data_IF_406132950957
#
_entry.id   IF_406132950957
#
_cell.length_a   1.000
_cell.length_b   1.000
_cell.length_c   1.000
_cell.angle_alpha   90.00
_cell.angle_beta   90.00
_cell.angle_gamma   90.00
#
_symmetry.space_group_name_H-M   'P 1'
#
loop_
_entity.id
_entity.type
_entity.pdbx_description
1 polymer ?
#
# COMPACT_ATOMS: atom_id res chain seq x y z
N UNK A 1 -23.95 -23.81 6.61
CA UNK A 1 -22.77 -24.12 5.80
C UNK A 1 -21.47 -24.46 6.24
N UNK A 2 -20.85 -25.38 5.58
CA UNK A 2 -19.61 -25.87 6.17
C UNK A 2 -18.57 -25.07 6.49
N UNK A 3 -17.91 -24.89 7.52
CA UNK A 3 -16.85 -23.85 8.18
C UNK A 3 -15.84 -23.96 6.76
N UNK A 4 -15.31 -22.68 6.59
CA UNK A 4 -14.54 -22.28 5.11
C UNK A 4 -13.05 -22.97 5.88
N UNK A 5 -12.41 -23.59 4.98
CA UNK A 5 -11.07 -24.22 4.87
C UNK A 5 -10.13 -23.40 4.97
N UNK A 6 -10.00 -22.42 4.06
CA UNK A 6 -9.58 -21.04 3.85
C UNK A 6 -10.17 -19.90 3.96
N UNK A 7 -9.64 -18.77 4.33
CA UNK A 7 -10.01 -17.53 4.67
C UNK A 7 -8.81 -16.64 3.77
N UNK A 8 -9.58 -15.93 3.14
CA UNK A 8 -8.29 -14.84 2.73
C UNK A 8 -8.87 -13.43 2.89
N UNK A 9 -8.17 -12.61 3.44
CA UNK A 9 -7.75 -10.98 3.40
C UNK A 9 -7.64 -10.09 3.03
N UNK A 10 -8.85 -9.62 2.34
CA UNK A 10 -8.93 -8.62 0.95
C UNK A 10 -9.12 -9.20 -0.55
N UNK A 11 -9.81 -8.82 -1.08
CA UNK A 11 -10.21 -9.23 -2.43
C UNK A 11 -9.18 -8.27 -3.43
N UNK A 12 -8.20 -7.80 -3.60
CA UNK A 12 -7.55 -7.22 -4.36
C UNK A 12 -6.77 -8.28 -5.49
N UNK A 13 -5.93 -8.00 -6.38
CA UNK A 13 -5.49 -8.92 -7.04
C UNK A 13 -4.77 -10.16 -6.61
N UNK A 14 -3.88 -10.00 -5.42
CA UNK A 14 -3.77 -11.19 -4.78
C UNK A 14 -4.55 -12.34 -4.34
N UNK A 15 -5.31 -11.71 -3.76
CA UNK A 15 -6.69 -12.52 -2.65
C UNK A 15 -7.60 -13.00 -3.46
N UNK A 16 -7.78 -12.31 -5.02
CA UNK A 16 -8.89 -12.91 -6.09
C UNK A 16 -7.77 -13.85 -6.81
N UNK A 17 -7.04 -13.84 -7.11
CA UNK A 17 -5.99 -14.87 -7.79
C UNK A 17 -5.62 -16.17 -7.13
N UNK A 18 -5.83 -15.71 -5.61
CA UNK A 18 -6.02 -16.98 -4.88
C UNK A 18 -6.77 -17.85 -4.50
N UNK A 19 -7.95 -16.75 -4.27
CA UNK A 19 -9.17 -17.71 -4.36
C UNK A 19 -9.72 -18.24 -5.24
N UNK A 20 -9.44 -17.40 -6.61
CA UNK A 20 -9.67 -18.82 -8.22
C UNK A 20 -8.99 -19.65 -8.18
N UNK A 21 -7.60 -20.05 -7.90
CA UNK A 21 -6.72 -21.26 -7.69
C UNK A 21 -7.26 -22.44 -6.45
N UNK A 22 -7.52 -21.77 -5.39
CA UNK A 22 -8.41 -22.59 -4.37
C UNK A 22 -9.64 -23.10 -4.81
N UNK A 23 -10.06 -22.35 -5.36
CA UNK A 23 -11.66 -22.76 -5.72
C UNK A 23 -11.71 -23.80 -6.68
N UNK A 24 -11.07 -23.66 -7.62
CA UNK A 24 -11.17 -24.42 -9.07
C UNK A 24 -10.20 -25.98 -8.50
N UNK A 25 -9.85 -26.25 -7.22
CA UNK A 25 -9.25 -26.92 -6.99
C UNK A 25 -10.28 -27.55 -5.50
N UNK A 26 -11.35 -27.12 -5.32
CA UNK A 26 -12.57 -27.51 -4.67
C UNK A 26 -12.34 -27.30 -2.94
N UNK A 27 -11.27 -26.46 -2.88
CA UNK A 27 -11.04 -25.92 -1.60
C UNK A 27 -12.57 -25.08 -1.38
N UNK A 28 -13.18 -24.93 0.19
CA UNK A 28 -13.98 -23.97 0.33
C UNK A 28 -13.68 -22.34 1.03
N UNK A 29 -14.05 -21.55 0.03
CA UNK A 29 -13.25 -20.03 0.54
C UNK A 29 -14.17 -19.43 0.81
N UNK A 30 -13.57 -18.61 2.08
CA UNK A 30 -14.18 -17.43 2.57
C UNK A 30 -13.12 -16.44 2.09
N UNK A 31 -13.87 -14.93 1.61
CA UNK A 31 -13.26 -13.96 1.54
C UNK A 31 -13.91 -12.70 2.37
N UNK A 32 -13.45 -11.99 2.91
CA UNK A 32 -13.43 -11.06 3.64
C UNK A 32 -12.44 -9.86 2.95
N UNK A 33 -13.34 -8.05 2.54
CA UNK A 33 -13.08 -7.45 1.96
C UNK A 33 -13.93 -6.11 2.76
N UNK A 34 -12.90 -5.26 3.10
CA UNK A 34 -13.36 -3.67 3.56
C UNK A 34 -13.95 -3.02 2.37
N UNK A 35 -14.15 -3.34 1.33
CA UNK A 35 -14.50 -2.22 -0.03
C UNK A 35 -15.81 -2.75 0.09
N UNK A 36 -16.40 -2.47 -0.82
CA UNK A 36 -18.09 -2.89 -1.34
C UNK A 36 -17.65 -3.40 -2.60
N UNK A 37 -16.73 -3.31 -3.60
CA UNK A 37 -16.44 -4.22 -4.51
C UNK A 37 -15.01 -5.04 -4.68
N UNK A 38 -14.59 -5.92 -5.23
CA UNK A 38 -14.01 -6.76 -5.36
C UNK A 38 -12.95 -5.87 -6.56
N UNK A 39 -11.62 -6.26 -6.62
CA UNK A 39 -10.52 -5.83 -7.24
C UNK A 39 -9.21 -5.07 -6.37
N UNK A 40 -9.69 -4.56 -5.49
CA UNK A 40 -8.81 -3.66 -4.55
C UNK A 40 -8.52 -2.48 -5.06
N UNK A 41 -7.45 -1.90 -4.65
CA UNK A 41 -7.27 0.06 -5.14
C UNK A 41 -7.15 0.22 -6.73
N UNK A 42 -6.20 -0.85 -7.27
CA UNK A 42 -5.85 -1.02 -8.51
C UNK A 42 -6.95 -0.99 -9.51
N UNK A 43 -7.60 -2.32 -9.38
CA UNK A 43 -8.79 -2.47 -9.98
C UNK A 43 -10.45 -2.21 -9.37
N UNK A 44 -10.06 -1.34 -8.71
CA UNK A 44 -11.33 -0.73 -8.31
C UNK A 44 -12.25 -0.33 -9.09
N UNK A 45 -13.42 -1.30 -9.24
CA UNK A 45 -14.58 -0.77 -9.39
C UNK A 45 -15.79 0.76 -9.33
N UNK A 46 -16.28 1.34 -10.17
CA UNK A 46 -17.05 2.08 -9.85
C UNK A 46 -18.34 1.77 -9.22
N UNK A 47 -18.94 2.86 -8.36
CA UNK A 47 -19.65 3.08 -7.57
C UNK A 47 -21.21 2.77 -8.79
N UNK A 48 -22.24 1.49 -7.70
CA UNK A 48 -23.25 1.91 -8.33
C UNK A 48 -24.21 2.97 -9.14
N UNK A 49 -24.62 2.96 -9.78
CA UNK A 49 -25.11 4.69 -10.56
C UNK A 49 -24.03 5.41 -11.27
N UNK A 50 -23.27 4.69 -11.76
CA UNK A 50 -21.95 5.53 -12.69
C UNK A 50 -22.00 4.21 -13.85
N UNK A 51 -22.39 5.07 -15.14
CA UNK A 51 -22.36 4.79 -16.24
C UNK A 51 -20.83 5.13 -16.96
N UNK A 52 -20.33 4.71 -17.30
CA UNK A 52 -19.28 4.26 -18.30
C UNK A 52 -19.62 4.83 -19.71
N UNK A 53 -19.27 5.85 -20.18
CA UNK A 53 -19.96 6.47 -21.54
C UNK A 53 -18.74 6.00 -22.43
N UNK A 54 -17.43 5.86 -21.76
CA UNK A 54 -16.04 5.45 -22.73
C UNK A 54 -15.08 4.55 -21.58
N UNK A 55 -15.32 3.43 -21.58
CA UNK A 55 -14.21 2.36 -21.26
C UNK A 55 -12.80 3.19 -21.10
N UNK A 56 -12.61 3.28 -21.80
CA UNK A 56 -10.91 4.00 -22.53
C UNK A 56 -10.55 4.73 -21.64
N UNK A 57 -10.99 5.52 -20.59
CA UNK A 57 -10.86 6.29 -19.45
C UNK A 57 -10.49 6.32 -18.60
N UNK A 58 -10.40 4.76 -18.23
CA UNK A 58 -10.27 4.31 -16.94
C UNK A 58 -8.56 3.69 -16.66
N UNK A 59 -8.51 3.47 -17.81
CA UNK A 59 -6.66 3.19 -18.03
C UNK A 59 -6.41 1.73 -18.82
N UNK A 60 -5.49 1.13 -19.04
CA UNK A 60 -4.85 0.11 -19.68
C UNK A 60 -5.25 -1.13 -18.22
N UNK A 61 -4.99 -0.41 -16.78
CA UNK A 61 -4.90 -1.52 -15.55
C UNK A 61 -7.01 -1.97 -15.26
N UNK A 62 -7.69 -0.92 -15.59
CA UNK A 62 -8.90 -1.63 -15.24
C UNK A 62 -9.51 -2.65 -17.08
N UNK A 63 -8.81 -2.88 -17.82
CA UNK A 63 -8.96 -3.66 -19.21
C UNK A 63 -8.36 -5.05 -18.39
N UNK A 64 -6.96 -5.11 -17.84
CA UNK A 64 -6.63 -6.10 -17.16
C UNK A 64 -7.04 -6.57 -15.85
N UNK A 65 -7.99 -5.62 -15.08
CA UNK A 65 -8.68 -5.92 -14.15
C UNK A 65 -9.78 -6.84 -14.71
N UNK A 66 -10.12 -6.65 -15.60
CA UNK A 66 -11.49 -7.38 -15.84
C UNK A 66 -11.50 -8.90 -16.44
N UNK A 67 -10.18 -9.39 -17.02
CA UNK A 67 -10.02 -10.71 -17.14
C UNK A 67 -9.81 -11.14 -15.63
N UNK A 68 -9.43 -10.54 -14.68
CA UNK A 68 -9.53 -11.26 -13.53
C UNK A 68 -10.79 -11.52 -12.73
N UNK A 69 -11.55 -10.19 -12.82
CA UNK A 69 -12.74 -10.38 -12.51
C UNK A 69 -13.90 -11.24 -13.09
N UNK A 70 -13.66 -11.33 -13.94
CA UNK A 70 -14.33 -12.42 -15.36
C UNK A 70 -14.30 -13.78 -14.28
N UNK A 71 -12.94 -14.33 -14.49
CA UNK A 71 -12.50 -15.24 -13.78
C UNK A 71 -12.45 -15.19 -12.36
N UNK A 72 -13.08 -14.69 -11.59
CA UNK A 72 -13.81 -14.13 -10.05
C UNK A 72 -15.05 -14.84 -9.90
N UNK A 73 -15.70 -14.53 -11.19
CA UNK A 73 -17.27 -14.47 -11.21
C UNK A 73 -17.70 -15.48 -11.72
N UNK A 74 -16.44 -16.20 -12.72
CA UNK A 74 -16.55 -17.95 -12.68
C UNK A 74 -16.66 -18.54 -11.86
N UNK A 75 -16.24 -18.75 -10.36
CA UNK A 75 -16.22 -19.19 -9.12
C UNK A 75 -16.99 -18.20 -8.12
N UNK A 76 -17.99 -17.04 -8.36
CA UNK A 76 -18.52 -16.36 -7.16
C UNK A 76 -19.70 -17.29 -6.89
N UNK A 77 -20.15 -18.56 -7.18
CA UNK A 77 -21.30 -19.31 -6.29
C UNK A 77 -20.49 -19.71 -5.64
N UNK A 78 -19.45 -20.32 -5.42
CA UNK A 78 -18.55 -22.02 -5.01
C UNK A 78 -17.49 -21.20 -3.77
N UNK A 79 -17.64 -19.70 -3.37
CA UNK A 79 -17.21 -18.83 -2.55
C UNK A 79 -17.61 -18.03 -1.51
N UNK A 80 -17.65 -17.84 -0.14
CA UNK A 80 -18.30 -16.94 0.45
C UNK A 80 -17.65 -15.86 0.47
N UNK A 81 -17.79 -14.69 -0.60
CA UNK A 81 -17.62 -13.69 -0.22
C UNK A 81 -18.44 -12.16 0.79
N UNK A 82 -17.83 -11.99 1.42
CA UNK A 82 -17.80 -10.91 2.24
C UNK A 82 -17.75 -9.61 2.26
N UNK A 83 -18.08 -8.46 1.24
CA UNK A 83 -17.91 -6.81 1.29
C UNK A 83 -17.97 -6.48 2.52
N UNK A 84 -17.57 -4.92 2.54
CA UNK A 84 -17.87 -4.39 3.75
C UNK A 84 -17.66 -4.97 5.34
N UNK A 85 -16.62 -5.97 4.96
CA UNK A 85 -16.79 -6.75 6.22
C UNK A 85 -15.01 -6.24 6.94
N UNK A 86 -14.79 -5.55 7.71
CA UNK A 86 -13.55 -5.04 7.90
C UNK A 86 -12.77 -5.58 9.46
N UNK A 87 -11.74 -6.71 8.88
CA UNK A 87 -10.81 -7.45 10.12
C UNK A 87 -10.30 -6.75 10.38
N UNK A 88 -10.13 -6.53 12.10
CA UNK A 88 -9.66 -5.48 12.95
C UNK A 88 -8.99 -6.62 14.05
N UNK A 89 -8.76 -7.35 14.35
CA UNK A 89 -8.03 -8.31 15.41
C UNK A 89 -8.12 -10.10 14.85
N UNK A 90 -6.84 -10.82 15.10
CA UNK A 90 -6.83 -11.64 15.58
C UNK A 90 -6.00 -12.20 16.63
N UNK A 91 -6.71 -13.53 17.29
CA UNK A 91 -6.60 -13.79 18.89
C UNK A 91 -5.44 -14.97 18.57
N UNK A 92 -5.48 -15.79 19.91
CA UNK A 92 -4.91 -17.05 19.42
C UNK A 92 -5.65 -17.80 19.47
N UNK A 93 -5.25 -19.25 19.36
CA UNK A 93 -6.34 -20.05 18.86
C UNK A 93 -6.53 -19.99 17.53
N UNK A 94 -6.34 -19.36 16.50
CA UNK A 94 -6.04 -18.86 15.38
C UNK A 94 -7.64 -18.39 15.05
N UNK A 95 -8.07 -17.56 15.93
CA UNK A 95 -9.42 -17.14 15.58
C UNK A 95 -9.25 -15.64 15.23
N UNK A 96 -10.02 -15.10 14.62
CA UNK A 96 -10.12 -13.41 13.66
C UNK A 96 -11.37 -13.20 14.19
N UNK A 97 -11.25 -11.48 14.37
CA UNK A 97 -12.38 -10.67 14.49
C UNK A 97 -12.54 -9.84 13.31
N UNK A 98 -14.13 -10.25 12.70
CA UNK A 98 -14.73 -8.45 11.76
C UNK A 98 -16.02 -8.05 12.30
N UNK A 99 -16.03 -7.19 11.56
CA UNK A 99 -17.19 -6.52 11.66
C UNK A 99 -17.61 -6.12 9.89
N UNK A 100 -19.23 -6.48 10.10
CA UNK A 100 -19.76 -5.87 8.62
C UNK A 100 -21.39 -5.78 9.44
N UNK A 101 -21.91 -4.60 8.33
CA UNK A 101 -23.25 -3.94 8.65
C UNK A 101 -23.02 -3.53 10.49
N UNK A 102 -22.26 -2.93 11.18
CA UNK A 102 -22.90 -3.01 12.70
C UNK A 102 -22.40 -4.03 13.33
N UNK A 103 -22.41 -5.06 12.80
CA UNK A 103 -22.23 -6.32 13.90
C UNK A 103 -21.06 -6.88 13.73
N UNK A 104 -20.07 -7.53 15.29
CA UNK A 104 -18.86 -8.27 15.52
C UNK A 104 -19.08 -9.81 15.01
N UNK A 105 -18.32 -10.23 14.37
CA UNK A 105 -18.02 -11.81 14.50
C UNK A 105 -16.63 -12.12 14.57
N UNK A 106 -16.95 -13.40 14.89
CA UNK A 106 -15.66 -14.35 15.31
C UNK A 106 -15.63 -15.30 14.29
N UNK A 107 -14.87 -15.06 13.28
CA UNK A 107 -14.02 -16.69 12.86
C UNK A 107 -12.93 -17.42 13.04
N UNK A 108 -13.28 -19.05 13.36
CA UNK A 108 -11.65 -19.36 13.18
C UNK A 108 -11.12 -19.64 11.86
N UNK A 109 -9.80 -19.97 11.93
CA UNK A 109 -9.61 -20.25 10.77
C UNK A 109 -8.78 -21.36 11.05
N UNK A 110 -8.45 -22.37 9.40
CA UNK A 110 -7.58 -23.41 9.47
C UNK A 110 -6.33 -22.92 8.29
N UNK A 111 -7.00 -22.52 7.55
CA UNK A 111 -5.88 -22.00 6.35
C UNK A 111 -6.00 -20.38 6.38
N UNK A 112 -4.93 -19.33 6.17
CA UNK A 112 -5.36 -17.92 6.20
C UNK A 112 -4.85 -17.69 4.89
N UNK A 113 -5.21 -17.05 4.11
CA UNK A 113 -4.07 -16.25 2.84
C UNK A 113 -4.34 -14.64 3.64
N UNK A 114 -3.37 -13.83 3.65
CA UNK A 114 -3.38 -12.14 4.04
C UNK A 114 -2.89 -11.60 2.83
N UNK A 115 -3.79 -10.89 1.91
CA UNK A 115 -3.61 -9.96 0.82
C UNK A 115 -4.47 -8.69 1.23
N UNK A 116 -3.41 -8.16 2.38
CA UNK A 116 -3.90 -6.82 3.30
C UNK A 116 -3.11 -5.23 1.90
N UNK A 117 -2.64 -5.71 1.08
CA UNK A 117 -2.27 -4.63 0.59
C UNK A 117 -1.03 -3.58 0.95
N UNK A 118 -1.06 -2.34 0.00
CA UNK A 118 -0.40 -1.66 1.14
C UNK A 118 -1.16 -0.05 1.01
N UNK A 119 -0.50 0.90 1.20
CA UNK A 119 -0.91 2.54 1.82
C UNK A 119 0.11 3.25 1.27
N UNK A 120 -0.14 4.66 0.69
CA UNK A 120 0.98 5.31 0.38
C UNK A 120 1.59 5.39 1.46
N UNK A 121 2.95 6.32 0.71
CA UNK A 121 3.85 6.62 2.04
C UNK A 121 3.47 8.10 2.73
N UNK A 122 3.07 8.14 3.82
CA UNK A 122 3.55 9.56 4.02
C UNK A 122 4.69 10.28 4.04
N UNK A 123 4.68 11.65 4.10
CA UNK A 123 6.08 12.36 4.25
C UNK A 123 5.57 13.65 4.77
N UNK A 124 5.97 13.76 6.10
CA UNK A 124 5.92 15.20 6.87
C UNK A 124 7.14 15.98 5.89
N UNK A 125 6.74 17.26 5.82
CA UNK A 125 6.98 18.69 5.13
C UNK A 125 6.07 19.95 5.93
N UNK A 126 6.94 20.78 6.10
CA UNK A 126 6.14 22.21 6.22
C UNK A 126 4.96 22.16 5.57
N UNK A 127 3.65 22.26 6.33
CA UNK A 127 2.27 22.53 5.79
C UNK A 127 1.42 21.21 4.82
N UNK A 128 2.16 20.60 4.89
CA UNK A 128 1.45 18.85 4.73
C UNK A 128 0.50 18.42 5.27
N UNK A 129 0.07 18.63 6.20
CA UNK A 129 -1.26 18.90 7.36
C UNK A 129 -2.89 19.79 6.40
N UNK A 130 -2.18 20.53 5.79
CA UNK A 130 -3.24 21.61 5.17
C UNK A 130 -4.64 20.45 4.41
N UNK A 131 -5.64 21.26 4.50
CA UNK A 131 -6.41 21.02 2.99
C UNK A 131 -6.01 20.93 1.59
N UNK A 132 -5.83 20.06 0.73
CA UNK A 132 -5.59 20.01 0.18
C UNK A 132 -4.22 19.01 -0.63
N UNK A 133 -3.97 18.86 0.46
CA UNK A 133 -2.66 18.08 0.51
C UNK A 133 -2.79 16.80 0.63
N UNK A 134 -3.01 15.81 -0.33
CA UNK A 134 -3.60 14.35 -0.37
C UNK A 134 -2.04 13.14 -0.96
N UNK A 135 -2.59 11.95 -1.10
CA UNK A 135 -1.46 11.22 -1.13
C UNK A 135 -1.76 10.90 -2.73
N UNK A 136 -1.42 10.03 -3.66
CA UNK A 136 -1.36 10.19 -4.90
C UNK A 136 -2.60 8.76 -5.00
N UNK A 137 -2.34 7.73 -3.97
CA UNK A 137 -3.43 6.76 -4.28
C UNK A 137 -4.64 7.32 -3.70
N UNK A 138 -4.86 8.52 -2.99
CA UNK A 138 -6.04 9.05 -2.38
C UNK A 138 -6.55 9.50 -3.16
N UNK A 139 -5.94 10.58 -4.29
CA UNK A 139 -5.75 11.43 -5.53
C UNK A 139 -6.67 10.16 -6.75
N UNK A 140 -5.74 8.67 -7.04
CA UNK A 140 -6.25 7.88 -7.91
C UNK A 140 -8.02 7.75 -7.21
N UNK A 141 -8.07 7.22 -5.74
CA UNK A 141 -9.33 6.61 -5.38
C UNK A 141 -10.52 7.90 -5.90
N UNK A 142 -10.34 9.08 -5.40
CA UNK A 142 -11.42 9.79 -5.71
C UNK A 142 -11.54 10.15 -7.52
N UNK A 143 -10.77 9.90 -8.61
CA UNK A 143 -11.09 10.38 -9.66
C UNK A 143 -11.28 9.02 -10.16
N UNK A 144 -10.71 8.10 -10.16
CA UNK A 144 -11.09 6.82 -10.83
C UNK A 144 -12.87 5.75 -10.15
N UNK A 145 -12.46 5.88 -8.99
CA UNK A 145 -13.44 5.14 -8.36
C UNK A 145 -14.93 6.38 -7.81
N UNK A 146 -14.47 6.98 -7.48
CA UNK A 146 -15.73 8.41 -7.02
C UNK A 146 -16.32 9.82 -8.12
N UNK A 147 -15.15 9.34 -9.37
CA UNK A 147 -15.41 10.62 -10.40
C UNK A 147 -15.20 11.84 -9.89
N UNK A 148 -14.70 12.14 -9.06
CA UNK A 148 -14.52 13.33 -8.18
C UNK A 148 -12.76 13.76 -8.47
N UNK A 149 -12.10 15.00 -8.99
CA UNK A 149 -11.28 15.76 -8.92
C UNK A 149 -10.96 16.17 -7.74
N UNK A 150 -9.66 15.70 -7.40
CA UNK A 150 -9.04 16.12 -6.15
C UNK A 150 -8.66 17.95 -6.17
N UNK A 151 -9.02 18.45 -7.00
CA UNK A 151 -8.81 20.22 -7.52
C UNK A 151 -8.99 20.17 -8.03
N UNK A 152 -8.31 22.33 -8.64
CA UNK A 152 -8.80 22.85 -9.92
C UNK A 152 -7.27 22.70 -10.59
N UNK A 153 -5.66 23.11 -9.43
CA UNK A 153 -4.74 23.65 -9.80
C UNK A 153 -3.96 22.16 -9.14
N UNK A 154 -3.29 21.12 -9.98
CA UNK A 154 -3.07 20.17 -8.60
C UNK A 154 -1.31 20.06 -9.66
N UNK A 155 -0.37 19.73 -8.27
CA UNK A 155 1.10 19.32 -8.56
C UNK A 155 1.31 18.12 -7.95
N UNK A 156 1.98 17.53 -8.73
CA UNK A 156 2.18 16.21 -8.34
C UNK A 156 3.63 16.15 -8.15
N UNK A 157 3.89 15.66 -6.86
CA UNK A 157 5.34 15.67 -6.24
C UNK A 157 5.88 13.88 -5.74
N UNK A 158 6.47 13.12 -6.85
CA UNK A 158 6.78 12.07 -5.63
C UNK A 158 8.42 11.34 -6.21
N UNK A 159 7.92 10.18 -6.76
CA UNK A 159 8.68 9.04 -7.41
C UNK A 159 8.21 8.02 -8.03
N UNK A 160 8.73 7.94 -9.03
CA UNK A 160 8.17 7.05 -9.54
C UNK A 160 6.55 6.79 -10.93
N UNK A 161 6.39 5.53 -10.86
CA UNK A 161 4.87 5.83 -12.26
C UNK A 161 4.00 5.67 -11.54
N UNK A 162 3.70 5.70 -10.07
CA UNK A 162 2.79 5.76 -9.81
C UNK A 162 1.50 7.89 -9.99
N UNK A 163 2.61 8.80 -10.07
CA UNK A 163 2.40 9.72 -9.99
C UNK A 163 2.19 10.25 -11.95
N UNK A 164 2.57 8.97 -12.12
CA UNK A 164 2.21 9.41 -13.85
C UNK A 164 0.61 9.44 -14.41
N UNK A 165 0.39 8.14 -13.97
CA UNK A 165 -0.68 7.25 -13.89
C UNK A 165 -1.68 8.10 -13.54
N UNK A 166 -1.81 8.99 -12.70
CA UNK A 166 -3.03 9.53 -11.86
C UNK A 166 -3.18 10.86 -12.19
N UNK A 167 -1.87 11.47 -12.59
CA UNK A 167 -1.93 12.50 -13.45
C UNK A 167 -2.85 12.00 -14.99
N UNK A 168 -2.30 11.10 -15.67
CA UNK A 168 -2.96 11.17 -16.88
C UNK A 168 -4.27 11.31 -16.13
N UNK A 169 -5.12 10.22 -15.39
CA UNK A 169 -6.48 9.79 -15.01
C UNK A 169 -6.76 11.57 -14.39
N UNK A 170 -6.28 12.54 -13.69
CA UNK A 170 -6.95 13.63 -13.91
C UNK A 170 -7.14 14.47 -14.83
N UNK A 171 -6.16 14.14 -15.85
CA UNK A 171 -6.45 14.62 -17.19
C UNK A 171 -7.71 14.25 -18.11
N UNK A 172 -7.62 13.23 -18.14
CA UNK A 172 -8.40 12.62 -18.98
C UNK A 172 -9.94 12.79 -18.03
N UNK A 173 -10.02 13.21 -16.73
CA UNK A 173 -10.92 13.62 -16.22
C UNK A 173 -11.44 15.13 -15.95
N UNK A 174 -10.41 15.65 -16.98
CA UNK A 174 -10.65 17.63 -17.31
C UNK A 174 -10.10 18.39 -16.46
N UNK A 175 -9.31 17.45 -15.36
CA UNK A 175 -8.24 18.10 -14.16
C UNK A 175 -7.40 19.28 -15.28
N UNK A 176 -6.97 19.61 -14.14
CA UNK A 176 -5.47 21.11 -14.53
C UNK A 176 -4.32 20.04 -13.92
N UNK A 177 -3.20 19.91 -14.48
CA UNK A 177 -2.23 19.68 -13.69
C UNK A 177 -1.06 20.66 -14.02
N UNK A 178 -0.77 21.50 -12.98
CA UNK A 178 0.55 22.55 -12.61
C UNK A 178 1.93 21.41 -13.34
N UNK A 179 2.03 20.67 -12.44
CA UNK A 179 3.44 20.46 -12.95
C UNK A 179 3.57 18.96 -12.44
N UNK A 180 4.15 18.16 -12.69
CA UNK A 180 4.73 17.18 -12.00
C UNK A 180 6.67 17.01 -11.81
N UNK A 181 6.39 16.62 -10.43
CA UNK A 181 7.90 16.98 -9.60
C UNK A 181 8.29 15.24 -9.46
N UNK A 182 9.46 15.10 -10.34
CA UNK A 182 9.93 13.49 -10.44
C UNK A 182 11.64 13.76 -9.41
N UNK A 183 11.22 13.28 -8.21
CA UNK A 183 12.58 13.33 -7.43
C UNK A 183 13.60 12.39 -8.09
N UNK A 184 13.20 11.62 -8.67
CA UNK A 184 14.76 10.30 -9.06
C UNK A 184 15.00 10.51 -10.39
N UNK A 185 16.34 10.01 -10.69
CA UNK A 185 17.12 10.40 -11.62
C UNK A 185 17.26 8.89 -12.22
N UNK A 186 16.81 9.29 -13.37
CA UNK A 186 16.97 7.98 -14.56
C UNK A 186 18.33 7.59 -15.02
N UNK A 187 19.32 7.76 -14.47
CA UNK A 187 20.82 7.67 -14.83
C UNK A 187 21.24 6.28 -15.24
N UNK A 188 20.59 5.33 -15.49
CA UNK A 188 21.04 3.98 -16.27
C UNK A 188 20.00 3.71 -17.24
N UNK A 189 19.37 4.60 -18.35
CA UNK A 189 17.99 3.68 -19.58
C UNK A 189 18.82 2.53 -20.44
N UNK A 190 19.48 2.34 -20.24
CA UNK A 190 20.29 1.14 -20.82
C UNK A 190 20.04 -0.19 -19.61
N UNK A 191 19.96 -0.23 -18.32
CA UNK A 191 19.53 -0.93 -17.52
C UNK A 191 17.66 -1.36 -17.23
N UNK A 192 17.54 0.03 -17.40
CA UNK A 192 15.67 -0.24 -17.80
C UNK A 192 15.35 -0.59 -19.46
N UNK A 193 16.29 -0.73 -20.20
CA UNK A 193 15.70 -1.14 -21.31
C UNK A 193 15.81 -2.63 -21.56
N UNK A 194 17.13 -3.25 -20.83
CA UNK A 194 16.90 -4.59 -20.55
C UNK A 194 16.54 -5.09 -19.64
N UNK A 195 15.62 -4.49 -18.77
CA UNK A 195 14.53 -4.83 -17.75
C UNK A 195 13.24 -4.44 -18.67
N UNK A 196 12.68 -3.92 -19.55
CA UNK A 196 12.01 -3.74 -20.29
C UNK A 196 11.75 -4.97 -21.49
N UNK A 197 12.98 -5.39 -22.06
CA UNK A 197 13.32 -5.91 -22.83
C UNK A 197 11.84 -7.28 -23.06
N UNK A 198 11.81 -7.33 -22.28
CA UNK A 198 10.61 -8.78 -22.04
C UNK A 198 9.34 -8.13 -21.13
N UNK A 199 9.15 -6.85 -21.30
CA UNK A 199 7.62 -6.53 -20.70
C UNK A 199 7.34 -5.10 -21.16
N UNK A 200 7.30 -5.09 -23.02
CA UNK A 200 7.33 -4.21 -23.61
C UNK A 200 5.73 -3.47 -23.31
N UNK A 201 4.79 -4.34 -23.24
CA UNK A 201 3.56 -3.21 -22.86
C UNK A 201 3.85 -2.60 -21.47
N UNK A 202 4.14 -2.85 -20.55
CA UNK A 202 4.89 -1.43 -19.12
C UNK A 202 5.46 -0.44 -20.11
N UNK A 203 6.25 -0.54 -20.94
CA UNK A 203 6.97 0.22 -21.98
C UNK A 203 6.00 0.59 -22.14
N UNK A 204 5.41 0.42 -23.39
CA UNK A 204 4.59 1.32 -24.22
C UNK A 204 3.35 1.97 -23.09
N UNK A 205 2.59 1.35 -22.12
CA UNK A 205 2.04 2.17 -21.26
C UNK A 205 2.54 3.45 -21.08
N UNK A 206 3.68 3.41 -20.05
CA UNK A 206 4.69 4.62 -20.13
C UNK A 206 4.99 5.39 -20.65
N UNK A 207 5.38 5.19 -21.99
CA UNK A 207 5.58 6.36 -23.17
C UNK A 207 4.26 6.85 -23.53
N UNK A 208 2.87 6.27 -23.50
CA UNK A 208 1.83 6.90 -23.84
C UNK A 208 1.63 7.97 -22.42
N UNK A 209 1.64 7.83 -21.18
CA UNK A 209 1.44 8.72 -19.83
C UNK A 209 2.56 9.20 -20.69
N UNK A 210 3.63 9.50 -20.50
CA UNK A 210 4.56 10.43 -20.59
C UNK A 210 3.53 11.63 -21.99
N UNK A 211 3.19 10.79 -23.16
CA UNK A 211 2.85 11.95 -24.36
C UNK A 211 1.70 12.33 -23.96
N UNK A 212 0.55 11.79 -23.09
CA UNK A 212 -0.39 12.17 -22.88
C UNK A 212 -0.11 13.45 -22.30
N UNK A 213 0.65 13.42 -20.96
CA UNK A 213 1.58 14.30 -20.03
C UNK A 213 2.10 15.69 -21.21
N UNK A 214 3.08 15.39 -21.88
CA UNK A 214 3.26 16.45 -22.76
C UNK A 214 2.26 17.04 -24.03
N UNK A 215 1.46 16.71 -24.39
CA UNK A 215 0.52 16.99 -25.11
C UNK A 215 -0.38 17.58 -24.37
N UNK A 216 -0.70 17.65 -23.21
CA UNK A 216 -1.31 18.61 -22.31
C UNK A 216 -0.31 19.55 -21.90
N UNK A 217 0.72 20.36 -22.41
CA UNK A 217 1.52 21.19 -21.80
C UNK A 217 2.07 21.02 -20.22
N UNK A 218 1.73 19.68 -19.79
CA UNK A 218 2.08 19.58 -18.63
C UNK A 218 4.29 19.70 -18.13
N UNK A 219 4.81 20.31 -17.33
CA UNK A 219 5.47 20.44 -16.80
C UNK A 219 6.38 18.95 -16.35
N UNK A 220 7.36 18.15 -16.59
CA UNK A 220 7.55 17.05 -15.94
C UNK A 220 9.08 17.78 -15.41
N UNK A 221 9.40 18.09 -14.35
CA UNK A 221 10.40 18.35 -13.69
C UNK A 221 10.82 17.69 -13.05
N UNK A 222 12.28 17.33 -13.62
CA UNK A 222 13.02 15.86 -12.90
C UNK A 222 13.97 16.35 -11.83
N UNK A 223 14.73 15.86 -11.07
CA UNK A 223 15.23 16.16 -9.83
C UNK A 223 14.78 17.47 -8.96
N UNK A 224 13.45 16.99 -8.57
CA UNK A 224 12.96 18.57 -8.00
C UNK A 224 11.73 17.61 -7.32
N UNK A 225 11.75 18.08 -5.86
CA UNK A 225 11.01 17.84 -4.91
C UNK A 225 10.38 18.94 -4.53
N UNK A 226 9.16 18.85 -3.60
CA UNK A 226 8.34 19.47 -3.01
C UNK A 226 9.22 19.82 -1.78
N UNK A 227 9.12 20.95 -1.41
CA UNK A 227 9.90 21.34 0.02
C UNK A 227 8.72 22.01 1.26
N UNK A 228 7.78 22.67 0.58
CA UNK A 228 6.90 23.19 2.33
C UNK A 228 5.45 23.35 1.10
N UNK A 229 4.46 23.69 1.88
CA UNK A 229 2.94 24.03 1.31
C UNK A 229 2.24 24.77 2.36
N UNK A 230 2.28 26.13 1.49
CA UNK A 230 1.52 27.25 1.90
C UNK A 230 0.14 27.75 2.08
N UNK A 231 -0.48 28.38 2.77
CA UNK A 231 -2.03 29.05 2.66
C UNK A 231 -2.67 28.88 3.99
N UNK A 232 -3.71 29.56 3.96
CA UNK A 232 -4.42 29.90 5.36
C UNK A 232 -5.22 28.56 5.89
N UNK A 233 -6.38 28.09 4.83
CA UNK A 233 -7.67 27.33 5.15
C UNK A 233 -6.81 25.99 4.50
N UNK A 234 -6.46 26.19 3.26
CA UNK A 234 -5.84 25.21 2.35
C UNK A 234 -4.92 25.78 1.54
N UNK A 235 -4.60 24.39 0.71
CA UNK A 235 -3.14 24.79 0.18
C UNK A 235 -3.52 26.21 -1.11
N UNK A 236 -2.45 26.85 -1.01
CA UNK A 236 -2.61 28.24 -2.22
C UNK A 236 -0.95 27.99 -3.15
N UNK A 237 -0.40 27.92 -2.32
CA UNK A 237 1.03 27.98 -2.64
C UNK A 237 2.07 26.56 -2.45
N UNK A 238 2.48 25.95 -3.63
CA UNK A 238 3.85 25.32 -3.11
C UNK A 238 5.47 25.79 -3.16
N UNK A 239 6.71 25.39 -2.21
CA UNK A 239 7.49 25.74 -2.53
C UNK A 239 8.37 24.29 -2.84
N UNK A 240 9.40 24.14 -4.06
CA UNK A 240 9.42 23.19 -4.75
C UNK A 240 11.25 24.06 -4.97
N UNK A 241 12.03 22.69 -5.24
CA UNK A 241 13.56 22.77 -5.80
C UNK A 241 14.18 22.25 -6.04
N UNK A 242 15.10 21.76 -7.09
CA UNK A 242 15.95 20.63 -7.69
C UNK A 242 16.95 19.89 -6.20
N UNK A 243 16.75 19.02 -6.47
CA UNK A 243 17.75 18.15 -5.46
C UNK A 243 18.98 17.24 -6.13
N UNK A 244 19.51 17.10 -4.97
CA UNK A 244 20.98 16.66 -5.47
C UNK A 244 20.49 14.77 -5.76
N UNK A 245 21.48 14.00 -5.22
CA UNK A 245 21.60 12.86 -5.53
C UNK A 245 21.12 12.01 -4.19
N UNK A 246 20.98 12.44 -3.37
CA UNK A 246 20.37 12.43 -1.93
C UNK A 246 19.10 12.87 -1.68
N UNK A 247 18.34 13.61 -2.54
CA UNK A 247 16.94 14.18 -2.57
C UNK A 247 17.45 15.40 -1.27
N UNK A 248 18.44 15.80 -1.05
CA UNK A 248 18.63 16.85 -0.39
C UNK A 248 18.49 18.20 -1.70
N UNK A 249 17.17 19.39 -0.90
CA UNK A 249 17.22 20.74 -1.53
C UNK A 249 18.44 21.08 -1.58
N UNK A 250 18.56 21.72 -3.31
CA UNK A 250 19.28 23.27 -4.02
C UNK A 250 18.62 24.39 -3.76
N UNK A 251 19.19 24.99 -2.28
CA UNK A 251 18.43 26.11 -1.76
C UNK A 251 18.45 27.11 -2.85
N UNK A 252 19.63 27.81 -3.78
CA UNK A 252 19.53 28.46 -4.77
C UNK A 252 18.60 28.41 -6.09
N UNK A 253 17.48 27.22 -6.00
CA UNK A 253 17.00 26.75 -7.00
C UNK A 253 15.33 26.77 -6.40
N UNK A 254 14.97 27.20 -5.30
CA UNK A 254 14.33 27.42 -4.65
C UNK A 254 12.71 28.40 -5.20
N UNK A 255 11.76 27.72 -5.69
CA UNK A 255 10.48 28.75 -6.30
C UNK A 255 9.19 28.49 -5.88
N UNK A 256 8.11 28.96 -6.14
CA UNK A 256 6.78 29.39 -6.02
C UNK A 256 6.03 28.67 -6.57
N UNK A 257 5.49 27.61 -6.86
CA UNK A 257 4.38 27.86 -7.35
C UNK A 257 2.77 28.03 -6.92
N UNK A 258 2.04 28.53 -7.50
CA UNK A 258 0.73 28.26 -6.63
C UNK A 258 -0.40 27.57 -7.53
N UNK A 259 -0.96 27.05 -6.58
CA UNK A 259 -1.66 25.30 -6.86
C UNK A 259 -2.68 25.34 -5.70
N UNK A 260 -3.98 24.52 -5.79
CA UNK A 260 -4.86 24.20 -4.80
C UNK A 260 -4.74 23.05 -4.36
N UNK A 261 -3.80 21.76 -4.87
CA UNK A 261 -3.91 20.71 -4.59
C UNK A 261 -2.64 19.97 -4.79
N UNK A 262 -1.82 19.44 -3.59
CA UNK A 262 -0.76 18.54 -4.04
C UNK A 262 -1.37 17.62 -3.97
N UNK A 263 -0.75 16.36 -4.40
CA UNK A 263 -0.42 14.97 -4.40
C UNK A 263 0.52 14.76 -4.27
N UNK A 264 1.22 13.40 -3.37
CA UNK A 264 2.20 12.86 -3.18
C UNK A 264 2.09 11.51 -3.21
N UNK A 265 3.30 11.38 -4.23
CA UNK A 265 3.70 9.82 -4.34
C UNK A 265 4.93 9.36 -4.25
N UNK A 266 5.37 9.35 -3.53
CA UNK A 266 6.66 8.75 -2.79
C UNK A 266 6.62 7.15 -2.34
N UNK A 267 6.26 6.49 -3.37
CA UNK A 267 6.01 4.97 -2.89
C UNK A 267 5.07 4.72 -1.95
N UNK A 268 5.06 3.15 -1.23
CA UNK A 268 4.02 2.46 -0.62
C UNK A 268 4.33 2.29 0.72
N UNK A 269 4.05 1.80 1.23
CA UNK A 269 3.95 1.17 2.40
C UNK A 269 3.14 -0.33 2.64
N UNK A 270 3.35 -1.65 3.14
CA UNK A 270 3.26 -3.07 3.14
C UNK A 270 2.34 -2.58 4.23
N UNK A 271 0.97 -2.86 4.30
CA UNK A 271 -0.04 -3.20 5.74
C UNK A 271 0.09 -4.67 5.92
N UNK A 272 1.06 -4.51 7.30
CA UNK A 272 1.74 -5.35 8.19
C UNK A 272 0.96 -5.93 9.42
N UNK A 273 -0.05 -5.42 9.77
CA UNK A 273 -0.76 -5.06 10.61
C UNK A 273 -1.26 -6.29 11.39
N UNK A 274 -1.74 -7.05 10.35
CA UNK A 274 -2.46 -8.50 10.50
C UNK A 274 -1.43 -9.35 10.33
N UNK A 275 -0.11 -9.25 9.69
CA UNK A 275 0.69 -10.57 9.62
C UNK A 275 1.24 -10.32 10.77
N UNK A 276 1.51 -9.24 11.70
CA UNK A 276 1.96 -8.79 13.06
C UNK A 276 1.38 -9.61 14.13
N UNK A 277 0.06 -9.55 13.92
CA UNK A 277 -1.17 -9.99 15.00
C UNK A 277 -0.96 -11.15 15.25
N UNK A 278 -0.75 -11.93 13.90
CA UNK A 278 -0.97 -13.49 13.77
C UNK A 278 0.35 -14.27 13.95
N UNK A 279 1.16 -13.44 14.29
CA UNK A 279 2.52 -13.37 15.16
C UNK A 279 3.82 -14.09 14.06
N UNK A 280 3.31 -13.65 12.97
CA UNK A 280 4.37 -13.66 11.68
C UNK A 280 5.98 -13.31 11.64
N UNK A 281 7.06 -13.74 11.66
CA UNK A 281 8.10 -13.06 11.71
C UNK A 281 8.27 -12.10 10.51
N UNK A 282 8.81 -10.74 10.69
CA UNK A 282 8.88 -9.96 9.68
C UNK A 282 10.60 -9.36 9.44
N UNK A 283 11.00 -9.43 8.21
CA UNK A 283 12.05 -8.40 8.04
C UNK A 283 11.87 -7.51 7.43
N UNK A 284 13.56 -6.40 7.27
CA UNK A 284 13.16 -5.18 6.77
C UNK A 284 13.59 -5.18 5.80
N UNK A 285 12.82 -4.77 4.52
CA UNK A 285 13.12 -4.63 2.88
C UNK A 285 12.94 -3.13 2.08
N UNK A 286 13.98 -2.95 2.69
CA UNK A 286 13.64 -0.96 1.92
C UNK A 286 12.99 -0.88 0.38
N UNK A 287 13.52 -2.03 -0.39
CA UNK A 287 13.17 -1.95 -1.68
C UNK A 287 11.64 -2.32 -1.93
N UNK A 288 11.35 -2.92 -0.67
CA UNK A 288 9.37 -3.62 -0.99
C UNK A 288 8.70 -2.71 -0.10
N UNK A 289 8.67 -1.19 0.67
CA UNK A 289 8.55 -0.56 1.06
C UNK A 289 8.63 -0.66 2.08
N UNK A 290 9.66 -1.70 3.07
CA UNK A 290 9.97 -1.48 4.65
C UNK A 290 9.72 -2.65 5.15
N UNK A 291 8.97 -2.88 6.39
CA UNK A 291 9.14 -4.07 7.11
C UNK A 291 7.84 -4.88 6.18
N UNK A 292 8.39 -6.14 6.12
CA UNK A 292 7.61 -7.23 5.15
C UNK A 292 7.38 -8.62 6.13
N UNK A 293 6.44 -9.75 6.06
CA UNK A 293 6.56 -10.72 6.81
C UNK A 293 7.42 -11.83 5.80
N UNK A 294 8.49 -12.72 6.62
CA UNK A 294 9.00 -13.29 5.94
C UNK A 294 8.20 -14.90 5.42
N UNK A 295 8.17 -15.10 4.00
CA UNK A 295 7.62 -16.27 3.46
C UNK A 295 8.62 -16.87 2.57
N UNK A 296 8.66 -18.46 2.41
CA UNK A 296 9.02 -19.39 1.61
C UNK A 296 8.19 -19.32 -0.28
N UNK A 297 8.49 -19.67 -0.86
CA UNK A 297 7.82 -19.94 -2.02
C UNK A 297 6.65 -20.41 -2.43
N UNK A 298 6.51 -20.66 -1.55
CA UNK A 298 4.88 -21.07 -1.21
C UNK A 298 4.16 -19.85 -0.66
N UNK A 299 4.77 -18.86 -0.63
CA UNK A 299 4.39 -17.91 0.04
C UNK A 299 3.50 -18.11 1.56
N UNK A 300 3.97 -19.19 1.71
CA UNK A 300 3.82 -19.13 3.44
C UNK A 300 4.68 -18.47 4.65
N UNK A 301 4.32 -18.30 5.36
CA UNK A 301 4.77 -17.45 6.36
C UNK A 301 5.28 -17.91 7.68
N UNK A 302 6.10 -17.77 8.30
CA UNK A 302 6.83 -18.45 9.53
C UNK A 302 5.49 -18.85 10.22
N UNK A 303 4.27 -18.88 10.45
CA UNK A 303 3.10 -19.77 11.02
C UNK A 303 2.80 -20.56 10.09
N UNK A 304 2.60 -21.92 10.27
CA UNK A 304 2.36 -22.61 9.72
C UNK A 304 0.97 -22.46 9.71
N UNK A 305 0.35 -22.76 7.81
CA UNK A 305 -1.13 -22.62 7.23
C UNK A 305 -1.34 -21.02 6.94
N UNK A 306 -0.73 -20.25 7.24
CA UNK A 306 -0.58 -18.62 6.81
C UNK A 306 0.13 -18.35 6.10
N UNK A 307 -0.50 -17.77 4.51
CA UNK A 307 0.01 -17.34 3.91
C UNK A 307 0.32 -15.49 3.69
N UNK A 308 0.94 -14.87 2.79
CA UNK A 308 0.70 -13.86 2.84
C UNK A 308 1.08 -13.37 1.34
N UNK A 309 0.21 -12.56 0.54
CA UNK A 309 0.93 -11.86 -0.93
C UNK A 309 0.26 -10.65 -0.98
N UNK A 310 1.03 -10.10 -2.40
CA UNK A 310 0.79 -8.83 -3.03
C UNK A 310 1.62 -8.01 -2.11
N UNK A 311 1.01 -6.62 -2.10
CA UNK A 311 1.85 -5.82 -1.58
C UNK A 311 1.92 -5.40 0.10
N UNK A 312 0.96 -6.32 0.46
CA UNK A 312 0.86 -6.05 1.97
C UNK A 312 1.93 -7.32 2.58
N UNK A 313 2.53 -8.24 1.35
CA UNK A 313 3.84 -8.81 1.83
C UNK A 313 5.20 -8.12 1.08
N UNK A 314 5.37 -7.08 0.53
CA UNK A 314 6.24 -6.32 -0.47
C UNK A 314 5.62 -5.63 -1.56
N UNK A 315 5.58 -4.58 -1.63
CA UNK A 315 5.13 -3.75 -2.76
C UNK A 315 6.02 -4.21 -4.59
N UNK A 316 5.23 -4.77 -4.79
CA UNK A 316 5.43 -5.31 -6.13
C UNK A 316 4.81 -4.75 -7.32
N UNK A 317 3.58 -4.44 -6.99
CA UNK A 317 2.23 -4.25 -8.23
C UNK A 317 1.80 -5.36 -8.37
N UNK A 318 0.35 -4.94 -8.89
CA UNK A 318 -0.90 -5.98 -9.43
C UNK A 318 -0.56 -7.09 -10.22
N UNK A 319 0.57 -6.87 -10.75
CA UNK A 319 0.88 -8.44 -11.73
C UNK A 319 1.46 -9.17 -10.85
N UNK A 320 2.34 -8.63 -10.18
CA UNK A 320 3.61 -9.76 -9.05
C UNK A 320 1.85 -10.07 -8.05
N UNK A 321 1.65 -9.27 -7.27
CA UNK A 321 0.70 -9.85 -6.61
C UNK A 321 -0.67 -10.92 -6.82
N UNK A 322 -0.92 -10.74 -8.39
CA UNK A 322 -1.66 -12.19 -8.91
C UNK A 322 -0.93 -13.30 -8.41
N UNK A 323 0.22 -13.39 -9.46
CA UNK A 323 1.23 -14.41 -9.63
C UNK A 323 1.40 -14.99 -7.74
N UNK A 324 1.52 -14.49 -7.37
CA UNK A 324 1.74 -14.73 -6.26
C UNK A 324 0.25 -15.30 -5.01
N UNK A 325 -0.37 -14.49 -5.90
CA UNK A 325 -2.13 -14.86 -5.33
C UNK A 325 -2.67 -16.47 -5.68
N UNK A 326 -2.34 -16.69 -6.88
CA UNK A 326 -2.28 -17.76 -7.79
C UNK A 326 -1.29 -19.12 -7.14
N UNK A 327 0.17 -18.97 -6.66
CA UNK A 327 0.88 -19.77 -6.16
C UNK A 327 0.39 -20.00 -4.22
N UNK A 328 0.11 -18.95 -3.86
CA UNK A 328 -0.74 -19.25 -2.65
C UNK A 328 -2.18 -19.86 -2.53
N UNK A 329 -2.82 -20.28 -3.67
CA UNK A 329 -4.10 -20.32 -3.53
C UNK A 329 -4.26 -21.96 -3.70
N UNK A 330 -2.89 -22.65 -4.83
CA UNK A 330 -2.10 -23.58 -5.11
C UNK A 330 -1.53 -24.81 -3.83
N UNK A 331 -0.88 -23.31 -3.28
CA UNK A 331 0.24 -24.13 -2.32
C UNK A 331 -0.97 -24.63 -1.15
N UNK A 332 -2.23 -23.48 -1.08
CA UNK A 332 -3.15 -24.26 0.10
C UNK A 332 -3.95 -25.33 -0.13
N UNK A 333 -4.30 -25.52 -1.54
CA UNK A 333 -4.79 -26.94 -2.14
C UNK A 333 -3.85 -27.91 -1.92
N UNK A 334 -3.00 -27.62 -2.47
CA UNK A 334 -1.82 -28.78 -1.51
C UNK A 334 -2.01 -29.26 -0.31
N UNK A 335 -1.73 -28.30 0.52
CA UNK A 335 -1.64 -28.47 2.18
C UNK A 335 -3.09 -29.36 2.50
N UNK A 336 -4.12 -28.86 1.73
CA UNK A 336 -5.16 -29.34 2.50
C UNK A 336 -5.46 -30.76 1.87
N UNK A 337 -4.77 -31.46 1.13
CA UNK A 337 -4.96 -32.69 0.45
C UNK A 337 -5.58 -32.47 -1.03
N UNK A 338 -6.34 -31.75 -1.54
CA UNK A 338 -6.80 -31.50 -2.69
C UNK A 338 -6.12 -31.58 -4.17
N UNK A 339 -5.23 -31.29 -4.45
CA UNK A 339 -4.20 -31.69 -5.07
C UNK A 339 -2.75 -32.58 -4.63
N UNK A 340 -2.22 -33.20 -5.65
CA UNK A 340 -0.96 -33.65 -5.09
C UNK A 340 0.06 -32.66 -5.17
N UNK A 341 1.17 -33.04 -4.28
CA UNK A 341 2.56 -32.35 -4.92
C UNK A 341 3.07 -32.02 -6.32
N UNK A 342 2.95 -33.24 -6.60
CA UNK A 342 3.54 -33.09 -8.27
C UNK A 342 2.45 -32.31 -9.28
N UNK A 343 1.28 -32.05 -9.02
CA UNK A 343 0.02 -31.56 -8.84
C UNK A 343 0.01 -29.89 -9.06
N UNK A 344 0.35 -29.76 -7.94
CA UNK A 344 1.00 -28.30 -7.69
C UNK A 344 2.37 -27.92 -8.37
N UNK A 345 3.20 -28.48 -7.47
CA UNK A 345 4.67 -28.43 -8.58
C UNK A 345 4.65 -28.08 -10.13
N UNK A 346 3.77 -28.75 -10.96
CA UNK A 346 3.42 -28.47 -12.52
C UNK A 346 2.42 -27.00 -12.61
N UNK A 347 1.64 -27.09 -11.19
CA UNK A 347 0.56 -25.78 -11.75
C UNK A 347 1.23 -24.51 -11.50
N UNK A 348 2.47 -24.47 -10.50
CA UNK A 348 2.87 -23.20 -10.02
C UNK A 348 3.92 -22.74 -10.76
N UNK A 349 4.75 -23.93 -11.81
CA UNK A 349 5.73 -23.51 -12.14
C UNK A 349 5.84 -22.35 -13.25
N UNK A 350 4.91 -22.36 -14.44
CA UNK A 350 4.98 -20.90 -14.89
C UNK A 350 4.89 -19.54 -14.23
N UNK A 351 4.04 -19.51 -13.24
CA UNK A 351 3.79 -18.42 -12.20
C UNK A 351 5.35 -18.04 -11.50
N UNK A 352 5.96 -18.91 -11.10
CA UNK A 352 7.09 -18.90 -10.58
C UNK A 352 8.12 -18.26 -11.88
N UNK A 353 7.93 -19.02 -13.11
CA UNK A 353 9.06 -17.89 -14.22
C UNK A 353 8.71 -16.83 -14.18
N UNK A 354 7.33 -16.38 -14.37
CA UNK A 354 7.18 -15.25 -14.37
C UNK A 354 7.42 -14.45 -13.63
N UNK A 355 7.55 -14.26 -11.90
CA UNK A 355 7.76 -14.10 -11.21
C UNK A 355 9.06 -13.73 -11.18
N UNK A 356 10.03 -14.62 -11.64
CA UNK A 356 11.50 -14.66 -11.82
C UNK A 356 12.09 -13.15 -13.18
N UNK A 357 11.05 -13.26 -13.84
CA UNK A 357 10.95 -12.39 -15.26
C UNK A 357 10.69 -11.07 -14.56
N UNK A 358 9.77 -10.74 -13.81
CA UNK A 358 9.12 -9.72 -13.32
C UNK A 358 10.02 -9.07 -12.56
N UNK A 359 10.94 -9.50 -11.53
CA UNK A 359 11.73 -9.47 -10.22
C UNK A 359 12.86 -8.60 -11.12
N UNK A 360 13.51 -8.40 -12.00
CA UNK A 360 14.61 -7.74 -12.87
C UNK A 360 14.15 -6.62 -13.63
N UNK A 361 12.98 -6.80 -13.38
CA UNK A 361 12.54 -5.33 -14.17
C UNK A 361 12.19 -4.48 -12.91
N UNK A 362 11.94 -4.99 -11.98
CA UNK A 362 11.39 -4.31 -10.22
C UNK A 362 12.73 -3.91 -10.44
N UNK A 363 13.97 -4.75 -9.62
CA UNK A 363 15.05 -4.12 -9.50
C UNK A 363 15.79 -2.86 -9.98
N UNK A 364 15.05 -2.76 -11.56
CA UNK A 364 15.45 -1.90 -12.25
C UNK A 364 14.33 -0.09 -11.80
N UNK A 365 13.31 -0.51 -11.75
CA UNK A 365 12.28 0.88 -11.69
C UNK A 365 12.59 1.15 -9.39
N UNK A 366 12.83 0.42 -9.10
CA UNK A 366 13.08 0.36 -7.66
C UNK A 366 14.01 1.43 -7.00
N UNK A 367 15.37 1.15 -8.14
CA UNK A 367 16.74 1.85 -7.55
C UNK A 367 16.03 3.37 -8.25
N UNK A 368 15.57 3.78 -9.20
CA UNK A 368 15.05 5.22 -9.08
C UNK A 368 13.80 5.63 -7.94
N UNK A 369 13.22 4.94 -7.95
CA UNK A 369 11.88 5.41 -6.90
C UNK A 369 11.98 5.35 -5.35
N UNK A 370 12.89 4.37 -4.93
CA UNK A 370 13.11 4.30 -3.66
C UNK A 370 13.70 5.79 -2.99
N UNK A 371 12.86 5.33 -1.81
CA UNK A 371 13.17 7.22 -1.07
C UNK A 371 14.72 7.25 -0.46
N UNK A 372 15.30 8.60 -0.69
CA UNK A 372 16.33 8.44 -0.53
C UNK A 372 16.54 9.82 1.20
N UNK A 373 17.66 9.84 2.42
CA UNK A 373 17.13 10.09 3.14
C UNK A 373 17.23 12.07 2.95
N UNK A 374 17.05 12.70 2.40
CA UNK A 374 16.50 14.23 1.84
C UNK A 374 15.49 13.85 2.12
N UNK A 375 14.48 13.25 1.89
CA UNK A 375 12.95 13.00 2.27
C UNK A 375 12.39 13.09 3.53
N UNK A 376 13.28 12.92 4.44
CA UNK A 376 12.94 12.29 5.28
C UNK A 376 13.69 13.47 6.50
N UNK A 377 14.32 14.45 5.81
CA UNK A 377 15.09 15.81 6.37
C UNK A 377 14.06 16.94 6.14
N UNK A 378 13.19 17.29 5.41
CA UNK A 378 12.56 17.66 5.30
C UNK A 378 11.51 18.99 6.30
N UNK A 379 11.22 17.67 7.33
CA UNK A 379 10.62 18.01 8.36
C UNK A 379 11.37 19.28 9.34
N UNK A 380 11.04 20.36 9.92
CA UNK A 380 11.60 21.12 10.44
C UNK A 380 10.88 20.92 11.83
N UNK A 381 11.50 21.80 13.48
CA UNK A 381 11.16 21.07 14.71
C UNK A 381 9.40 21.50 14.70
N UNK A 382 9.45 22.50 14.10
CA UNK A 382 7.68 22.29 14.14
C UNK A 382 6.70 21.59 13.17
N UNK A 383 7.13 20.78 12.30
CA UNK A 383 6.31 20.03 11.78
C UNK A 383 5.37 18.90 12.24
N UNK A 384 4.74 19.15 12.51
CA UNK A 384 3.46 17.72 12.73
C UNK A 384 3.85 16.69 12.12
N UNK A 385 4.80 15.43 12.74
CA UNK A 385 4.87 14.26 12.36
C UNK A 385 3.68 13.16 12.50
N UNK A 386 3.06 13.00 14.11
CA UNK A 386 1.89 12.27 14.02
C UNK A 386 0.59 13.36 13.95
N UNK A 387 -0.01 13.02 13.21
CA UNK A 387 -1.58 14.16 12.88
C UNK A 387 -2.52 13.42 14.04
N UNK A 388 -2.63 12.23 14.79
CA UNK A 388 -3.46 11.70 15.33
C UNK A 388 -3.15 12.47 16.59
N UNK A 389 -2.13 12.76 17.23
CA UNK A 389 -1.65 13.25 18.65
C UNK A 389 -1.14 14.39 18.01
N UNK A 390 -0.92 15.44 17.55
CA UNK A 390 -0.39 16.18 16.96
C UNK A 390 1.24 16.93 17.67
N UNK A 391 2.01 15.30 17.22
CA UNK A 391 3.18 15.44 17.90
C UNK A 391 4.05 16.19 16.40
N UNK A 392 5.15 17.11 17.31
CA UNK A 392 5.93 17.57 15.68
C UNK A 392 6.95 16.82 16.51
N UNK A 393 8.20 17.34 15.37
CA UNK A 393 9.44 16.47 14.77
C UNK A 393 10.33 17.38 16.10
N UNK A 394 10.34 18.05 16.65
CA UNK A 394 10.82 18.38 18.06
C UNK A 394 10.24 17.53 19.02
N UNK A 395 9.05 17.54 19.43
CA UNK A 395 8.45 16.37 20.34
C UNK A 395 9.39 15.27 19.92
N UNK A 396 9.97 14.19 18.92
CA UNK A 396 10.07 13.22 18.78
C UNK A 396 11.69 13.44 19.22
N UNK A 397 12.37 14.81 18.49
CA UNK A 397 13.71 15.09 18.84
C UNK A 397 14.26 14.93 20.29
N UNK A 398 12.98 15.72 20.80
CA UNK A 398 13.70 15.74 22.12
C UNK A 398 13.51 14.49 22.76
N UNK A 399 12.53 13.40 22.90
CA UNK A 399 12.32 12.26 23.61
C UNK A 399 13.39 11.61 23.01
N UNK A 400 13.76 11.52 21.62
CA UNK A 400 15.17 10.47 21.33
C UNK A 400 16.55 11.47 22.23
N UNK A 401 16.46 12.71 22.09
CA UNK A 401 17.54 13.14 23.18
C UNK A 401 17.63 12.64 24.51
N UNK A 402 16.68 12.30 25.09
CA UNK A 402 16.47 11.38 26.78
C UNK A 402 16.70 10.41 26.79
N UNK A 403 17.12 9.48 25.25
CA UNK A 403 17.47 8.19 25.66
C UNK A 403 16.31 7.16 24.64
N UNK A 404 15.60 8.21 24.14
CA UNK A 404 14.14 6.83 23.99
C UNK A 404 14.27 7.12 22.63
N UNK A 405 15.03 5.30 22.05
CA UNK A 405 15.26 5.53 20.87
C UNK A 405 15.02 4.29 19.82
N UNK A 406 13.93 3.87 20.88
CA UNK A 406 13.26 2.05 20.45
C UNK A 406 11.38 2.70 20.06
N UNK A 407 11.28 2.30 18.82
CA UNK A 407 9.62 2.86 18.46
C UNK A 407 8.62 2.76 19.62
N UNK A 408 8.57 1.46 20.25
CA UNK A 408 7.47 1.00 21.15
C UNK A 408 7.58 2.06 22.43
N UNK A 409 9.28 2.47 23.15
CA UNK A 409 9.65 3.36 24.10
C UNK A 409 9.08 4.80 23.32
N UNK A 410 9.35 4.84 22.45
CA UNK A 410 8.71 6.36 22.07
C UNK A 410 7.17 6.34 21.97
N UNK A 411 6.48 5.57 21.80
CA UNK A 411 5.22 5.16 21.89
C UNK A 411 4.51 5.76 22.79
N UNK A 412 5.19 4.96 24.30
CA UNK A 412 4.74 4.78 25.32
C UNK A 412 4.58 6.64 26.42
N UNK A 413 6.24 7.40 25.62
CA UNK A 413 6.47 8.76 26.03
C UNK A 413 5.81 9.42 25.51
N UNK A 414 5.55 9.17 24.44
CA UNK A 414 5.01 10.69 23.44
C UNK A 414 3.77 10.12 22.77
N UNK A 415 3.04 8.92 22.94
CA UNK A 415 1.62 8.56 22.69
C UNK A 415 1.70 8.51 20.63
N UNK A 416 2.67 8.59 20.52
CA UNK A 416 3.12 8.32 19.09
C UNK A 416 2.70 7.38 18.32
N UNK A 417 1.58 6.95 17.50
CA UNK A 417 1.43 5.96 16.83
C UNK A 417 0.06 5.18 17.37
N UNK A 418 -0.87 5.77 19.27
CA UNK A 418 -1.71 5.28 19.94
C UNK A 418 -2.73 5.81 18.94
N UNK A 419 -2.80 7.09 18.35
CA UNK A 419 -3.96 7.37 17.40
C UNK A 419 -4.84 7.08 16.35
N UNK A 420 -5.81 7.14 15.47
CA UNK A 420 -6.64 6.53 15.53
C UNK A 420 -6.54 5.80 13.78
N UNK A 421 -4.97 5.86 13.38
CA UNK A 421 -4.20 5.14 12.07
C UNK A 421 -3.41 4.39 12.92
N UNK A 422 -3.56 4.27 14.31
CA UNK A 422 -2.57 3.50 15.12
C UNK A 422 -0.74 2.76 14.10
N UNK A 423 -0.38 4.33 13.81
CA UNK A 423 1.13 4.37 13.08
C UNK A 423 1.15 4.77 11.78
N UNK A 424 0.46 4.09 10.90
CA UNK A 424 0.07 4.05 9.57
C UNK A 424 0.72 5.70 9.18
N UNK A 425 0.19 6.56 9.52
CA UNK A 425 0.83 7.70 9.02
C UNK A 425 2.20 8.22 9.49
N UNK A 426 2.47 7.78 11.14
CA UNK A 426 3.70 8.30 11.34
C UNK A 426 5.14 7.52 11.82
N UNK A 427 4.45 6.29 11.88
CA UNK A 427 5.83 5.45 12.11
C UNK A 427 6.94 4.69 10.90
N UNK A 428 6.54 5.29 9.82
CA UNK A 428 7.66 5.32 8.71
C UNK A 428 8.62 6.40 8.81
N UNK A 429 7.81 7.09 8.92
CA UNK A 429 8.54 8.32 9.44
C UNK A 429 9.49 8.60 10.42
N UNK A 430 8.74 8.49 11.49
CA UNK A 430 10.09 8.26 12.79
C UNK A 430 10.69 7.57 12.80
N UNK A 431 10.54 5.52 12.07
CA UNK A 431 11.63 4.90 12.02
C UNK A 431 13.02 5.62 11.42
N UNK A 432 12.67 6.57 10.01
CA UNK A 432 14.14 7.43 9.15
C UNK A 432 14.58 8.22 10.01
N UNK A 433 13.06 9.02 11.08
CA UNK A 433 13.77 10.11 11.83
C UNK A 433 14.53 9.49 13.02
N UNK A 434 14.70 8.38 13.35
CA UNK A 434 15.40 7.64 14.65
C UNK A 434 16.66 7.31 14.32
N UNK A 435 16.54 6.81 13.00
CA UNK A 435 17.70 6.00 12.42
C UNK A 435 19.01 7.00 11.99
N UNK A 436 17.98 8.11 11.43
CA UNK A 436 18.91 9.63 11.25
C UNK A 436 19.67 10.21 12.52
N UNK A 437 19.05 10.30 13.46
CA UNK A 437 19.78 10.77 14.68
C UNK A 437 20.14 9.81 15.38
N UNK A 438 19.79 8.68 15.39
CA UNK A 438 20.62 7.96 15.63
C UNK A 438 22.03 7.22 15.27
N UNK A 439 21.84 7.33 14.09
CA UNK A 439 22.89 6.60 12.90
C UNK A 439 22.89 4.73 13.34
N UNK A 440 21.77 4.61 13.47
CA UNK A 440 21.11 3.01 13.37
C UNK A 440 20.57 2.68 11.84
N UNK A 441 20.82 1.60 10.91
CA UNK A 441 20.29 1.14 10.27
C UNK A 441 18.91 1.09 10.68
N UNK A 442 18.13 1.82 9.63
CA UNK A 442 16.69 1.79 9.88
C UNK A 442 16.14 -0.04 9.87
N UNK A 443 17.09 -0.78 9.03
CA UNK A 443 16.75 -1.85 9.64
C UNK A 443 16.71 -3.07 10.59
N UNK A 444 17.59 -2.04 11.84
CA UNK A 444 17.92 -2.47 13.43
C UNK A 444 16.80 -1.56 13.97
N UNK A 445 15.62 -0.73 13.55
CA UNK A 445 14.88 -0.21 14.54
C UNK A 445 13.58 -1.04 14.51
N UNK A 446 13.18 -2.07 15.43
CA UNK A 446 12.20 -2.69 15.71
C UNK A 446 10.83 -2.04 15.32
N UNK A 447 9.75 -2.56 14.69
CA UNK A 447 8.86 -1.53 14.37
C UNK A 447 7.58 -1.67 15.62
N UNK A 448 6.55 -0.92 15.07
CA UNK A 448 5.60 -0.49 16.62
C UNK A 448 5.05 -2.12 16.74
N UNK A 449 4.61 -2.89 18.05
CA UNK A 449 3.87 -3.66 18.42
C UNK A 449 2.51 -3.54 17.67
N UNK A 450 1.68 -4.17 16.90
CA UNK A 450 0.47 -4.14 16.61
C UNK A 450 -0.18 -4.63 18.03
N UNK A 451 -1.47 -4.06 18.67
CA UNK A 451 -2.49 -4.43 19.47
C UNK A 451 -4.00 -4.52 18.63
N UNK A 452 -4.70 -5.53 18.58
CA UNK A 452 -6.48 -5.44 18.54
C UNK A 452 -6.68 -4.14 19.06
N UNK A 453 -7.74 -3.16 18.64
CA UNK A 453 -8.20 -3.27 17.01
C UNK A 453 -7.07 -2.78 16.15
N UNK A 454 -6.63 -3.12 15.25
CA UNK A 454 -5.46 -2.26 14.39
C UNK A 454 -6.38 -1.66 13.31
N UNK A 455 -7.83 -1.20 13.54
CA UNK A 455 -8.63 -0.24 12.83
C UNK A 455 -9.52 0.51 13.86
N UNK A 456 -10.18 1.35 13.46
CA UNK A 456 -11.17 1.98 14.17
C UNK A 456 -12.19 1.21 13.94
N UNK A 457 -12.57 0.70 15.18
CA UNK A 457 -14.05 -0.21 15.35
C UNK A 457 -15.17 0.29 16.21
N UNK A 458 -16.38 0.84 15.89
CA UNK A 458 -17.51 1.25 16.97
C UNK A 458 -17.18 0.30 18.42
N UNK A 459 -17.39 0.95 19.30
CA UNK A 459 -17.78 0.26 20.39
C UNK A 459 -18.53 -1.18 20.57
N UNK A 460 -20.04 -0.36 19.80
CA UNK A 460 -21.29 -1.45 19.90
C UNK A 460 -20.71 -2.67 19.06
N UNK A 461 -19.76 -2.12 18.42
CA UNK A 461 -19.53 -3.81 17.29
C UNK A 461 -18.40 -4.09 18.14
N UNK A 462 -17.49 -4.25 19.24
CA UNK A 462 -17.00 -5.07 20.10
C UNK A 462 -18.03 -5.13 21.06
N UNK A 463 -18.68 -4.37 21.63
CA UNK A 463 -20.13 -5.64 22.75
C UNK A 463 -20.74 -6.12 21.91
N UNK A 464 -20.53 -6.12 20.25
CA UNK A 464 -21.69 -7.62 19.81
C UNK A 464 -20.85 -8.63 19.74
N UNK A 465 -19.50 -8.80 19.96
CA UNK A 465 -18.61 -9.65 19.61
C UNK A 465 -19.42 -11.52 20.22
N UNK A 466 -19.46 -12.33 19.87
CA UNK A 466 -20.19 -13.46 20.66
C UNK A 466 -18.87 -14.20 21.74
N UNK A 467 -19.06 -14.40 22.63
CA UNK A 467 -18.10 -14.57 23.72
C UNK A 467 -17.51 -13.97 24.72
N UNK A 468 -16.70 -14.59 26.00
CA UNK A 468 -15.98 -13.83 27.11
C UNK A 468 -14.83 -13.21 26.42
N UNK A 469 -14.18 -12.64 26.68
CA UNK A 469 -13.04 -11.69 26.51
C UNK A 469 -12.17 -12.51 27.66
N UNK A 470 -12.05 -13.79 27.73
CA UNK A 470 -10.84 -14.05 28.88
C UNK A 470 -9.25 -13.15 28.36
N UNK A 471 -9.39 -12.09 29.45
CA UNK A 471 -8.00 -11.45 29.58
C UNK A 471 -7.20 -12.28 30.29
N UNK A 472 -6.75 -13.09 29.86
CA UNK A 472 -5.53 -13.58 30.61
C UNK A 472 -4.82 -12.62 30.73
N UNK A 473 -4.50 -11.91 32.34
CA UNK A 473 -3.35 -11.31 32.62
C UNK A 473 -2.08 -12.09 32.76
N UNK A 474 -1.39 -11.98 31.46
CA UNK A 474 0.10 -12.61 31.67
C UNK A 474 0.65 -11.09 30.78
N UNK A 475 1.50 -10.21 31.62
CA UNK A 475 2.25 -9.23 31.67
C UNK A 475 3.77 -9.99 31.59
#
# INVERSE_FOLDING_TARGET
>A
MKNPELIIIGAGPGGIAAAVEAARAGVTVKILDENPKPGGRIYGQLNDGFKLLNPGFLGPDYEKGKVLLSEFDTIREKIDYRHDALVFATFENRIMAFHQAGKGQRLPFNKLILATGAYDRPVPFPGWTLPGVLTAGGAQTLVKMQRVLPGKNILFAGSGPLQLVVANQVLDGGGTVAAILEAGEINNWLKLLKGFSRNWGLLTDGLQYVRTIRKAGVPLLRRHMILEAHGDRQVEEAVIAEVDKDWRAIEKTRRILKVDTICLGYGLVPSVELTRLVGCQHRYAADLGGWIPARNEDMETSVPGVFAVGDGAGVAGSAMAMLEGRIAGISTAQSLGYISSEEARKRKKPYLNDMKKMGRLRDALDRISYPRPGLFELAHDDTIICRCEELTLGDIKSAIGKGTTEMNALKRMTRMGMGRCQGRMCAPAVQEIIAGQTQTPAAQIEYLNQRPPTKLVPIKVLESLPGEFEIRHGW
#
